data_IF_048982734635
#
_entry.id   IF_048982734635
#
_cell.length_a   1.000
_cell.length_b   1.000
_cell.length_c   1.000
_cell.angle_alpha   90.00
_cell.angle_beta   90.00
_cell.angle_gamma   90.00
#
_symmetry.space_group_name_H-M   'P 1'
#
loop_
_entity.id
_entity.type
_entity.pdbx_description
1 polymer ?
#
# COMPACT_ATOMS: atom_id res chain seq x y z
N UNK A 1 8.79 -17.05 -6.84
CA UNK A 1 7.53 -17.44 -5.73
C UNK A 1 7.20 -16.61 -4.34
N UNK A 2 6.51 -15.84 -4.04
CA UNK A 2 7.06 -15.35 -2.87
C UNK A 2 6.21 -16.20 -1.54
N UNK A 3 7.48 -16.60 -0.99
CA UNK A 3 6.97 -17.23 0.22
C UNK A 3 6.48 -16.04 1.24
N UNK A 4 5.17 -15.91 1.66
CA UNK A 4 4.35 -15.18 2.19
C UNK A 4 4.63 -16.09 3.83
N UNK A 5 5.45 -15.60 4.44
CA UNK A 5 5.57 -16.12 5.70
C UNK A 5 3.83 -15.36 6.90
N UNK A 6 3.32 -16.49 6.70
CA UNK A 6 2.25 -16.33 7.79
C UNK A 6 2.40 -15.85 9.45
N UNK A 7 2.36 -14.64 9.16
CA UNK A 7 2.40 -13.90 10.39
C UNK A 7 1.04 -13.65 10.68
N UNK A 8 0.99 -14.60 11.64
CA UNK A 8 -0.77 -14.57 12.00
C UNK A 8 -1.25 -13.40 12.98
N UNK A 9 -2.06 -12.58 12.99
CA UNK A 9 -2.57 -11.49 12.93
C UNK A 9 -1.82 -10.43 13.94
N UNK A 10 -0.48 -9.90 13.79
CA UNK A 10 0.38 -9.22 14.55
C UNK A 10 -0.51 -7.72 14.65
N UNK A 11 -0.49 -7.25 15.83
CA UNK A 11 -0.97 -6.17 16.56
C UNK A 11 0.17 -4.94 15.91
N UNK A 12 -0.29 -3.89 15.48
CA UNK A 12 0.19 -2.63 15.48
C UNK A 12 1.54 -2.41 16.36
N UNK A 13 1.35 -2.90 17.42
CA UNK A 13 2.28 -2.92 18.16
C UNK A 13 4.07 -3.87 17.64
N UNK A 14 3.21 -4.86 17.31
CA UNK A 14 4.60 -6.34 16.80
C UNK A 14 4.96 -5.66 15.38
N UNK A 15 4.35 -5.11 14.77
CA UNK A 15 4.81 -4.19 13.65
C UNK A 15 5.50 -3.37 13.88
N UNK A 16 5.78 -2.32 14.89
CA UNK A 16 6.80 -1.56 15.38
C UNK A 16 8.19 -1.59 15.16
N UNK A 17 7.61 -3.18 16.05
CA UNK A 17 9.02 -3.81 16.07
C UNK A 17 9.84 -4.37 15.05
N UNK A 18 9.68 -4.45 13.85
CA UNK A 18 9.65 -4.88 12.30
C UNK A 18 10.07 -3.63 11.84
N UNK A 19 10.18 -2.23 12.13
CA UNK A 19 10.88 -1.47 11.59
C UNK A 19 12.39 -1.58 10.98
N UNK A 20 12.41 -1.44 9.75
CA UNK A 20 13.57 -2.34 8.89
C UNK A 20 14.79 -1.40 9.49
N UNK A 21 14.56 0.14 9.32
CA UNK A 21 15.75 1.32 9.58
C UNK A 21 16.26 0.77 10.63
N UNK A 22 15.64 0.38 11.80
CA UNK A 22 16.13 0.15 13.25
C UNK A 22 16.32 -1.01 13.40
N UNK A 23 16.09 -1.98 13.17
CA UNK A 23 16.40 -3.47 13.19
C UNK A 23 16.28 -4.33 12.32
N UNK A 24 17.72 -4.24 11.80
CA UNK A 24 18.28 -4.91 10.63
C UNK A 24 18.24 -6.69 10.87
N UNK A 25 16.89 -6.80 10.77
CA UNK A 25 16.68 -8.57 10.98
C UNK A 25 16.15 -9.26 9.91
N UNK A 26 16.69 -9.46 8.63
CA UNK A 26 16.41 -9.77 7.36
C UNK A 26 16.04 -11.04 7.21
N UNK A 27 16.19 -11.65 8.51
CA UNK A 27 15.42 -13.03 8.82
C UNK A 27 13.89 -12.99 8.92
N UNK A 28 13.27 -12.14 10.22
CA UNK A 28 12.14 -12.31 10.21
C UNK A 28 11.06 -11.71 9.15
N UNK A 29 11.66 -10.87 8.34
CA UNK A 29 11.29 -10.51 6.98
C UNK A 29 11.54 -11.44 5.38
N UNK A 30 12.02 -12.20 5.44
CA UNK A 30 12.21 -13.03 4.46
C UNK A 30 13.43 -13.16 3.37
N UNK A 31 13.86 -11.87 3.84
CA UNK A 31 15.41 -11.16 3.20
C UNK A 31 16.68 -11.47 3.60
N UNK A 32 16.71 -12.78 4.06
CA UNK A 32 18.30 -13.45 4.88
C UNK A 32 19.00 -13.05 3.27
N UNK A 33 19.03 -13.99 2.31
CA UNK A 33 19.62 -14.13 0.99
C UNK A 33 19.76 -12.79 0.77
N UNK A 34 20.97 -12.61 0.26
CA UNK A 34 21.87 -11.45 -0.09
C UNK A 34 21.12 -11.03 -1.85
N UNK A 35 21.58 -12.46 -1.92
CA UNK A 35 20.94 -12.60 -3.88
C UNK A 35 19.76 -12.46 -4.11
N UNK A 36 19.04 -12.91 -3.14
CA UNK A 36 17.81 -12.02 -3.63
C UNK A 36 17.25 -10.87 -3.13
N UNK A 37 18.30 -10.12 -2.43
CA UNK A 37 18.01 -8.58 -2.07
C UNK A 37 18.14 -8.02 -2.93
N UNK A 38 19.78 -8.52 -3.86
CA UNK A 38 20.34 -8.13 -5.38
C UNK A 38 19.09 -7.96 -6.35
N UNK A 39 18.78 -9.15 -6.27
CA UNK A 39 17.53 -9.17 -7.55
C UNK A 39 16.25 -8.55 -7.52
N UNK A 40 15.78 -8.08 -6.02
CA UNK A 40 14.91 -7.32 -6.04
C UNK A 40 15.25 -5.99 -6.35
N UNK A 41 16.47 -5.66 -6.41
CA UNK A 41 17.15 -4.09 -6.30
C UNK A 41 17.39 -4.12 -7.80
N UNK A 42 18.12 -4.98 -8.68
CA UNK A 42 18.24 -5.11 -9.89
C UNK A 42 16.92 -5.20 -11.08
N UNK A 43 15.69 -5.94 -10.27
CA UNK A 43 14.66 -6.07 -10.76
C UNK A 43 13.90 -4.45 -10.64
N UNK A 44 13.58 -3.75 -9.34
CA UNK A 44 13.68 -2.21 -9.47
C UNK A 44 14.16 -1.33 -10.68
N UNK A 45 15.57 -1.27 -10.65
CA UNK A 45 16.34 -0.85 -11.91
C UNK A 45 15.63 -0.96 -12.93
N UNK A 46 15.40 -2.12 -13.27
CA UNK A 46 15.04 -2.63 -14.86
C UNK A 46 13.57 -1.79 -14.72
N UNK A 47 12.52 -2.38 -13.63
CA UNK A 47 11.35 -1.42 -13.89
C UNK A 47 11.40 0.46 -14.00
N UNK A 48 11.95 0.79 -13.58
CA UNK A 48 12.56 1.89 -13.58
C UNK A 48 13.08 2.61 -14.99
N UNK A 49 14.15 1.81 -15.36
CA UNK A 49 14.45 2.08 -16.91
C UNK A 49 13.26 1.80 -18.07
N UNK A 50 12.32 0.94 -17.66
CA UNK A 50 11.54 0.57 -18.72
C UNK A 50 10.33 1.29 -18.93
N UNK A 51 10.37 2.11 -17.47
CA UNK A 51 8.50 2.77 -17.52
C UNK A 51 8.97 4.09 -17.36
N UNK A 52 10.30 5.01 -17.38
CA UNK A 52 10.57 6.05 -17.03
C UNK A 52 10.12 7.24 -18.29
N UNK A 53 9.62 6.92 -19.21
CA UNK A 53 8.74 7.49 -20.22
C UNK A 53 7.45 7.19 -20.72
N UNK A 54 6.91 6.94 -19.53
CA UNK A 54 5.54 6.36 -19.42
C UNK A 54 4.89 7.66 -18.56
N UNK A 55 4.49 8.73 -19.57
CA UNK A 55 3.85 9.86 -18.25
C UNK A 55 2.49 9.48 -17.25
N UNK A 56 1.45 8.59 -17.67
CA UNK A 56 0.74 8.07 -16.25
C UNK A 56 1.35 7.79 -15.34
N UNK A 57 2.86 7.40 -15.02
CA UNK A 57 3.28 6.82 -13.83
C UNK A 57 3.92 8.21 -13.28
N UNK A 58 3.27 8.32 -11.99
CA UNK A 58 3.81 9.51 -11.08
C UNK A 58 4.82 8.84 -10.10
N UNK A 59 4.01 8.17 -9.73
CA UNK A 59 4.40 7.13 -7.85
C UNK A 59 4.78 6.01 -8.62
N UNK A 60 6.39 5.81 -7.86
CA UNK A 60 6.29 4.34 -7.40
C UNK A 60 6.27 3.79 -6.05
N UNK A 61 5.86 3.11 -5.38
CA UNK A 61 6.06 2.33 -4.30
C UNK A 61 6.79 1.16 -3.93
N UNK A 62 7.64 1.46 -3.40
CA UNK A 62 9.26 0.33 -3.31
C UNK A 62 8.50 -0.85 -2.47
N UNK A 63 7.99 -0.34 -1.28
CA UNK A 63 7.43 -1.85 -0.37
C UNK A 63 6.24 -1.53 0.34
N UNK A 64 5.45 -2.63 0.29
CA UNK A 64 4.05 -2.40 0.72
C UNK A 64 3.74 -3.06 2.00
N UNK A 65 3.31 -2.42 2.82
CA UNK A 65 2.96 -2.93 4.57
C UNK A 65 4.10 -3.42 5.48
N UNK A 66 5.24 -3.11 5.00
CA UNK A 66 6.66 -3.80 5.26
C UNK A 66 6.79 -5.28 5.27
N UNK A 67 5.91 -6.14 4.32
CA UNK A 67 6.13 -7.19 3.53
C UNK A 67 7.75 -7.36 2.93
N UNK A 68 8.24 -8.14 3.53
CA UNK A 68 9.27 -8.52 2.78
C UNK A 68 10.41 -6.99 2.49
N UNK A 69 10.03 -6.00 3.14
CA UNK A 69 10.99 -4.80 3.41
C UNK A 69 12.58 -4.80 4.19
N UNK A 70 13.90 -4.38 3.23
CA UNK A 70 14.87 -4.16 4.16
C UNK A 70 15.78 -2.87 3.26
N UNK A 71 16.10 -2.37 4.22
CA UNK A 71 16.99 -0.76 3.98
C UNK A 71 16.07 -0.06 3.29
N UNK A 72 15.10 0.04 4.12
CA UNK A 72 13.71 0.73 2.95
C UNK A 72 14.87 2.26 2.49
N UNK A 73 15.30 3.28 3.26
CA UNK A 73 15.77 4.67 3.12
C UNK A 73 17.03 4.24 2.49
N UNK A 74 18.05 3.15 2.12
CA UNK A 74 18.65 3.27 1.30
C UNK A 74 18.33 2.69 -0.19
N UNK A 75 17.20 1.66 -0.01
CA UNK A 75 17.01 1.36 -0.96
C UNK A 75 15.64 2.65 -1.93
N UNK A 76 15.36 3.63 -1.10
CA UNK A 76 15.08 4.86 -1.66
C UNK A 76 16.03 5.58 -2.18
N UNK A 77 16.83 5.58 -1.62
CA UNK A 77 18.04 7.17 -2.02
C UNK A 77 18.48 6.14 -3.58
N UNK A 78 18.85 4.83 -3.37
CA UNK A 78 18.94 4.26 -4.68
C UNK A 78 18.52 4.33 -6.08
N UNK A 79 16.82 4.10 -5.78
CA UNK A 79 15.71 4.52 -7.06
C UNK A 79 15.62 6.17 -7.20
N UNK A 80 16.11 6.69 -6.24
CA UNK A 80 15.86 8.70 -6.21
C UNK A 80 16.66 8.64 -7.16
N UNK A 81 18.19 8.41 -7.14
CA UNK A 81 19.19 8.88 -7.94
C UNK A 81 19.39 8.58 -9.42
N UNK A 82 18.28 7.20 -9.66
CA UNK A 82 18.45 6.89 -11.06
C UNK A 82 16.84 7.78 -11.42
N UNK A 83 15.81 8.36 -10.71
CA UNK A 83 15.15 8.72 -11.02
C UNK A 83 14.43 9.65 -10.48
N UNK A 84 15.39 11.11 -10.18
CA UNK A 84 15.17 12.58 -9.79
C UNK A 84 13.46 12.73 -9.62
N UNK A 85 12.80 12.71 -10.61
CA UNK A 85 11.95 13.60 -11.29
C UNK A 85 10.67 12.48 -10.36
N UNK A 86 10.31 11.56 -10.64
CA UNK A 86 9.67 10.64 -9.86
C UNK A 86 9.58 10.91 -8.51
N UNK A 87 8.08 10.52 -7.65
CA UNK A 87 7.49 10.71 -6.61
C UNK A 87 8.37 9.18 -6.27
N UNK A 88 8.44 8.47 -5.22
CA UNK A 88 8.45 7.15 -4.05
C UNK A 88 8.03 6.80 -3.14
N UNK A 89 6.44 6.12 -2.60
CA UNK A 89 6.14 6.18 -1.80
C UNK A 89 7.48 4.79 -0.94
N UNK A 90 8.34 5.07 0.19
CA UNK A 90 8.95 3.87 0.35
C UNK A 90 8.89 3.06 0.91
N UNK A 91 7.91 3.00 1.68
CA UNK A 91 7.09 2.05 3.04
C UNK A 91 5.40 2.63 3.07
N UNK A 92 4.59 1.88 2.03
CA UNK A 92 3.62 2.28 1.66
C UNK A 92 2.86 1.43 2.91
N UNK A 93 2.15 2.52 3.84
CA UNK A 93 1.12 1.84 4.73
C UNK A 93 1.06 1.83 6.00
N UNK A 94 1.80 0.89 6.55
CA UNK A 94 2.06 0.94 7.73
C UNK A 94 2.74 1.40 8.65
N UNK A 95 4.02 1.71 8.12
CA UNK A 95 5.28 2.12 8.52
C UNK A 95 5.29 3.41 7.74
N UNK A 96 6.48 4.22 8.45
CA UNK A 96 7.31 5.22 7.71
C UNK A 96 8.58 5.19 7.85
N UNK A 97 9.17 4.93 6.73
CA UNK A 97 10.90 5.03 6.24
C UNK A 97 10.81 6.30 6.58
N UNK A 98 12.63 6.33 7.17
CA UNK A 98 12.79 7.94 7.41
C UNK A 98 13.25 8.63 6.22
N UNK A 99 13.31 7.80 5.16
CA UNK A 99 13.12 8.32 3.67
C UNK A 99 12.04 8.11 3.19
N UNK A 100 11.44 9.18 2.09
CA UNK A 100 10.32 9.08 1.15
C UNK A 100 9.91 10.32 0.75
N UNK A 101 8.94 10.17 -0.48
CA UNK A 101 8.42 11.32 -0.65
C UNK A 101 7.01 11.91 0.09
N UNK A 102 6.02 10.93 0.61
CA UNK A 102 5.26 10.81 1.25
C UNK A 102 4.97 9.93 2.74
N UNK A 103 3.87 10.74 3.19
CA UNK A 103 3.50 9.90 4.63
C UNK A 103 2.24 9.29 4.19
N UNK A 104 2.34 7.84 3.96
CA UNK A 104 1.61 7.27 3.55
C UNK A 104 0.65 6.33 4.81
N UNK A 105 -0.63 6.25 4.19
CA UNK A 105 -1.36 5.24 5.38
C UNK A 105 -2.52 4.16 5.23
N UNK A 106 -2.52 2.83 4.91
CA UNK A 106 -3.76 1.78 4.58
C UNK A 106 -4.51 2.36 6.10
N UNK A 107 -6.17 2.30 5.52
CA UNK A 107 -6.75 2.09 6.50
C UNK A 107 -8.09 2.14 5.68
N UNK A 108 -8.55 1.28 6.11
CA UNK A 108 -9.86 0.69 5.56
C UNK A 108 -11.46 0.96 5.89
N UNK A 109 -11.34 1.13 6.90
CA UNK A 109 -12.51 0.73 8.47
C UNK A 109 -12.59 1.90 9.00
N UNK A 110 -12.09 3.14 9.19
CA UNK A 110 -11.86 4.25 9.75
C UNK A 110 -10.60 4.87 9.24
N UNK A 111 -10.63 5.87 7.98
CA UNK A 111 -9.72 6.43 7.33
C UNK A 111 -9.29 7.73 8.32
N UNK A 112 -8.19 8.00 9.14
CA UNK A 112 -7.83 8.75 9.74
C UNK A 112 -6.19 8.74 9.54
N UNK A 113 -5.94 9.85 9.85
CA UNK A 113 -4.48 10.05 10.32
C UNK A 113 -4.11 9.59 11.56
N UNK A 114 -3.87 8.20 11.68
CA UNK A 114 -3.68 8.00 13.32
C UNK A 114 -1.97 7.57 13.58
N UNK A 115 -1.38 8.36 13.03
CA UNK A 115 0.17 8.21 13.22
C UNK A 115 0.93 9.52 13.20
N UNK A 116 1.65 9.86 13.31
CA UNK A 116 2.39 11.12 13.39
C UNK A 116 2.99 11.28 12.73
N UNK A 117 3.15 12.61 11.27
CA UNK A 117 3.92 12.70 10.00
C UNK A 117 4.94 13.60 10.94
N UNK A 118 6.34 12.44 10.95
CA UNK A 118 7.42 13.14 11.97
C UNK A 118 8.37 14.06 10.96
N UNK A 119 7.71 13.60 9.49
CA UNK A 119 8.75 14.58 8.71
C UNK A 119 8.04 15.39 8.00
N UNK A 120 7.05 15.73 8.17
CA UNK A 120 6.16 17.02 7.63
C UNK A 120 5.67 16.46 6.02
N UNK A 121 5.86 15.70 5.53
CA UNK A 121 5.56 15.29 3.90
C UNK A 121 4.06 15.24 3.95
N UNK A 122 4.23 15.29 2.03
CA UNK A 122 2.93 14.89 1.82
C UNK A 122 1.75 13.79 2.62
N UNK A 123 0.82 14.29 3.03
CA UNK A 123 -0.34 12.58 3.58
C UNK A 123 -1.21 12.30 2.29
N UNK A 124 -0.80 11.14 2.26
CA UNK A 124 -1.76 10.33 1.28
C UNK A 124 -2.24 8.89 1.89
N UNK A 125 -3.68 8.66 2.00
CA UNK A 125 -4.21 7.34 2.13
C UNK A 125 -3.85 6.66 0.53
N UNK A 126 -2.92 5.70 0.73
CA UNK A 126 -2.21 4.96 -0.47
C UNK A 126 -3.10 3.53 -0.30
N UNK A 127 -3.92 2.96 0.56
CA UNK A 127 -5.35 2.62 0.53
C UNK A 127 -6.76 2.44 1.37
N UNK A 128 -7.65 2.68 0.26
CA UNK A 128 -8.42 2.69 1.78
C UNK A 128 -10.04 2.37 0.89
N UNK A 129 -11.22 2.17 1.51
CA UNK A 129 -11.54 1.50 0.49
C UNK A 129 -12.27 -0.18 0.95
N UNK A 130 -11.53 -0.72 0.36
CA UNK A 130 -11.57 -2.43 0.34
C UNK A 130 -13.01 -3.07 0.33
N UNK A 131 -14.47 -2.87 0.09
CA UNK A 131 -15.59 -2.65 0.21
C UNK A 131 -15.38 -3.88 -0.84
N UNK A 132 -15.74 -5.11 -0.58
CA UNK A 132 -16.73 -6.45 -1.27
C UNK A 132 -17.82 -6.77 -1.69
N UNK A 133 -17.84 -6.77 -2.60
CA UNK A 133 -19.22 -7.20 -3.73
C UNK A 133 -19.03 -8.54 -3.96
N UNK A 134 -20.06 -8.91 -3.44
CA UNK A 134 -19.73 -10.59 -4.19
C UNK A 134 -21.08 -10.67 -5.06
N UNK A 135 -20.33 -11.02 -6.38
CA UNK A 135 -21.13 -11.61 -7.74
C UNK A 135 -21.28 -13.15 -7.74
N UNK A 136 -22.69 -13.64 -7.84
CA UNK A 136 -22.48 -14.90 -7.88
C UNK A 136 -22.29 -15.98 -7.14
N UNK A 137 -22.35 -17.08 -7.60
CA UNK A 137 -22.08 -18.45 -6.71
C UNK A 137 -20.79 -19.05 -7.16
N UNK A 138 -19.55 -18.61 -6.36
CA UNK A 138 -17.87 -19.15 -6.79
C UNK A 138 -17.66 -19.85 -5.91
N UNK A 139 -17.06 -21.38 -5.38
CA UNK A 139 -16.79 -21.62 -4.69
C UNK A 139 -15.91 -21.57 -4.44
N UNK A 140 -14.84 -20.89 -5.38
CA UNK A 140 -13.16 -19.81 -4.74
C UNK A 140 -13.89 -18.69 -4.74
N UNK A 141 -14.38 -18.39 -3.86
CA UNK A 141 -14.96 -16.71 -3.84
C UNK A 141 -14.68 -16.54 -1.92
N UNK A 142 -13.36 -17.11 -1.49
CA UNK A 142 -12.95 -16.80 -0.26
C UNK A 142 -13.01 -15.24 -0.09
N UNK A 143 -13.59 -14.70 0.53
CA UNK A 143 -14.05 -13.16 0.40
C UNK A 143 -12.44 -12.28 1.44
N UNK A 144 -12.00 -11.61 0.41
CA UNK A 144 -11.10 -11.31 0.81
C UNK A 144 -11.41 -9.52 0.71
N UNK A 145 -11.12 -8.43 1.86
CA UNK A 145 -11.81 -7.18 1.87
C UNK A 145 -12.14 -6.65 3.14
N UNK A 146 -12.54 -5.74 3.27
CA UNK A 146 -12.42 -5.05 4.77
C UNK A 146 -13.85 -4.65 5.13
N UNK A 147 -14.66 -4.84 4.46
CA UNK A 147 -15.91 -4.81 4.44
C UNK A 147 -17.51 -5.28 3.29
N UNK A 148 -18.40 -5.99 3.88
CA UNK A 148 -18.87 -6.92 2.81
C UNK A 148 -20.32 -5.75 2.51
N UNK A 149 -20.77 -5.50 1.64
CA UNK A 149 -21.70 -5.34 0.77
C UNK A 149 -22.39 -6.71 -0.01
N UNK A 150 -23.91 -6.52 -0.35
CA UNK A 150 -24.53 -7.27 -1.09
C UNK A 150 -25.48 -7.20 -2.21
N UNK A 151 -25.41 -5.72 -2.58
CA UNK A 151 -25.97 -4.98 -3.80
C UNK A 151 -25.21 -4.01 -3.46
N UNK A 152 -25.27 -3.65 -5.15
CA UNK A 152 -24.26 -2.42 -6.00
C UNK A 152 -24.64 -0.88 -5.53
N UNK A 153 -26.13 -1.06 -4.93
CA UNK A 153 -26.58 0.47 -4.44
C UNK A 153 -25.91 0.92 -3.06
N UNK A 154 -25.65 -0.17 -2.37
CA UNK A 154 -25.22 -0.44 -1.06
C UNK A 154 -23.66 -0.05 -1.14
N UNK A 155 -23.29 -0.51 -2.37
CA UNK A 155 -21.24 -0.70 -2.54
C UNK A 155 -21.86 1.24 -2.90
N UNK A 156 -22.23 2.06 -3.16
CA UNK A 156 -22.53 3.66 -3.88
C UNK A 156 -22.88 4.36 -2.67
N UNK A 157 -23.40 3.90 -2.17
CA UNK A 157 -23.59 4.36 -0.80
C UNK A 157 -22.48 4.63 0.29
N UNK A 158 -21.93 3.46 0.33
CA UNK A 158 -20.78 3.63 1.29
C UNK A 158 -19.60 4.11 0.69
N UNK A 159 -19.46 4.20 -0.45
CA UNK A 159 -17.99 4.81 -1.30
C UNK A 159 -19.06 6.37 -1.41
N UNK A 160 -19.97 6.96 -1.48
CA UNK A 160 -20.00 8.16 -1.25
C UNK A 160 -19.89 8.96 0.24
N UNK A 161 -20.35 7.85 1.19
CA UNK A 161 -19.94 8.19 2.63
C UNK A 161 -18.66 8.25 2.68
N UNK A 162 -17.51 7.31 2.60
CA UNK A 162 -16.37 7.17 2.70
C UNK A 162 -15.82 8.44 2.38
N UNK A 163 -16.17 8.70 0.97
CA UNK A 163 -15.44 10.26 0.47
C UNK A 163 -15.72 11.24 0.76
N UNK A 164 -17.14 11.40 1.19
CA UNK A 164 -17.73 13.20 1.66
C UNK A 164 -18.14 13.17 3.29
N UNK A 165 -18.06 11.76 4.13
CA UNK A 165 -18.28 12.25 5.39
C UNK A 165 -16.29 11.92 6.01
N UNK A 166 -16.35 10.72 5.14
CA UNK A 166 -14.81 10.44 6.31
C UNK A 166 -13.83 11.12 5.43
N UNK A 167 -13.44 11.14 4.28
CA UNK A 167 -11.91 11.57 3.47
C UNK A 167 -11.92 13.22 3.25
N UNK A 168 -13.04 13.72 2.48
CA UNK A 168 -13.01 14.85 2.43
C UNK A 168 -12.84 16.02 3.80
N UNK A 169 -13.50 15.47 4.93
CA UNK A 169 -12.93 16.57 5.87
C UNK A 169 -11.68 16.11 6.64
N UNK A 170 -10.62 15.13 5.77
CA UNK A 170 -9.72 15.25 6.45
C UNK A 170 -8.12 16.32 5.42
N UNK A 171 -8.92 16.82 4.66
CA UNK A 171 -7.81 17.57 3.28
C UNK A 171 -7.67 18.51 3.81
N UNK A 172 -8.49 19.47 4.14
CA UNK A 172 -8.34 20.74 5.26
C UNK A 172 -8.02 20.09 6.47
N UNK A 173 -8.51 19.52 7.22
CA UNK A 173 -8.20 19.22 8.73
C UNK A 173 -6.46 18.73 9.30
N UNK A 174 -6.49 17.44 8.24
CA UNK A 174 -5.12 16.72 8.53
C UNK A 174 -3.94 17.46 7.15
N UNK A 175 -3.98 18.11 6.15
CA UNK A 175 -3.70 18.11 4.76
C UNK A 175 -3.39 17.21 4.07
N UNK A 176 -4.37 15.92 3.69
CA UNK A 176 -4.49 15.16 2.97
C UNK A 176 -4.32 15.26 1.32
N UNK A 177 -3.69 14.74 0.83
CA UNK A 177 -3.60 15.22 -0.65
C UNK A 177 -3.87 14.37 -1.45
N UNK A 178 -3.97 13.13 -1.57
CA UNK A 178 -4.22 11.87 -2.11
C UNK A 178 -4.80 11.08 -1.53
N UNK A 179 -5.64 10.37 -2.36
CA UNK A 179 -6.07 8.76 -1.69
C UNK A 179 -5.82 7.94 -2.82
N UNK A 180 -5.62 6.40 -2.69
CA UNK A 180 -6.03 5.71 -3.55
C UNK A 180 -6.72 4.17 -3.19
N UNK A 181 -7.92 4.13 -3.78
CA UNK A 181 -9.09 3.30 -3.83
C UNK A 181 -8.88 2.11 -4.19
N UNK A 182 -8.96 0.89 -3.19
CA UNK A 182 -8.55 -0.64 -2.80
C UNK A 182 -9.97 -1.17 -3.11
N UNK A 183 -10.27 -1.85 -4.69
CA UNK A 183 -8.83 -1.60 -6.16
C UNK A 183 -9.91 -1.20 -7.49
N UNK A 184 -9.07 -0.76 -8.21
CA UNK A 184 -10.06 -0.92 -9.49
C UNK A 184 -10.57 -2.63 -10.01
N UNK A 185 -10.03 -3.59 -10.19
CA UNK A 185 -11.05 -4.67 -10.46
C UNK A 185 -10.28 -5.77 -9.58
N UNK A 186 -11.84 -6.55 -9.77
CA UNK A 186 -11.25 -7.89 -8.85
C UNK A 186 -9.83 -8.30 -9.29
N UNK A 187 -9.39 -9.20 -8.17
CA UNK A 187 -7.92 -9.59 -8.63
C UNK A 187 -8.04 -11.00 -7.65
N UNK A 188 -8.23 -12.36 -8.37
CA UNK A 188 -7.85 -13.72 -8.06
C UNK A 188 -8.99 -14.00 -6.90
N UNK A 189 -8.67 -13.92 -5.80
CA UNK A 189 -9.59 -14.00 -4.51
C UNK A 189 -10.50 -13.17 -4.09
N UNK A 190 -9.92 -11.72 -4.08
CA UNK A 190 -10.01 -10.36 -4.07
C UNK A 190 -11.16 -9.86 -4.63
N UNK A 191 -12.21 -9.72 -4.06
CA UNK A 191 -13.51 -8.99 -4.77
C UNK A 191 -13.82 -7.72 -4.16
N UNK A 192 -12.77 -6.47 -4.30
CA UNK A 192 -13.26 -5.23 -3.62
C UNK A 192 -12.92 -4.21 -4.65
N UNK A 193 -12.68 -4.76 -5.69
CA UNK A 193 -12.63 -4.19 -6.84
C UNK A 193 -14.13 -3.30 -7.05
N UNK A 194 -13.78 -2.15 -8.10
CA UNK A 194 -14.78 -1.41 -8.84
C UNK A 194 -15.10 -2.11 -10.12
N UNK A 195 -14.43 -2.84 -10.41
CA UNK A 195 -14.78 -3.65 -11.52
C UNK A 195 -14.72 -5.33 -11.52
N UNK A 196 -15.46 -6.14 -11.82
CA UNK A 196 -15.58 -7.49 -11.78
C UNK A 196 -14.79 -8.01 -12.41
N UNK A 197 -14.18 -9.41 -12.70
CA UNK A 197 -12.90 -10.11 -13.10
C UNK A 197 -13.37 -10.36 -14.84
N UNK A 198 -14.72 -9.57 -14.96
CA UNK A 198 -14.98 -9.93 -16.45
C UNK A 198 -14.70 -8.70 -17.39
N UNK A 199 -14.52 -7.29 -16.63
CA UNK A 199 -14.49 -5.85 -16.68
C UNK A 199 -15.46 -5.16 -17.62
#
# INVERSE_FOLDING_TARGET
GEKRGLIPNCSPRVLNFMNCEKHVNYKWLGREDEKEREEFLYEGDLLLKELHNHPSILIYTIFNEGWGEFDPSKTYRRMKAQENQMLFDTASGWYEADESDFFSVHTYSFPKMKRKNRHNRCFILSEIGGLGLKYGESPYQIFCGHGKVKKKEQLSKKIDDLYENKIKPQIQRDGLCGVIYTQFADVETEYNGLYDLTR
#
